data_IF_018482837139
#
_entry.id   IF_018482837139
#
_cell.length_a   1.000
_cell.length_b   1.000
_cell.length_c   1.000
_cell.angle_alpha   90.00
_cell.angle_beta   90.00
_cell.angle_gamma   90.00
#
_symmetry.space_group_name_H-M   'P 1'
#
loop_
_entity.id
_entity.type
_entity.pdbx_description
1 polymer ?
#
# COMPACT_ATOMS: atom_id res chain seq x y z
N UNK A 1 -28.53 -42.45 -9.04
CA UNK A 1 -28.05 -41.50 -8.94
C UNK A 1 -27.46 -39.67 -9.18
N UNK A 2 -28.39 -38.94 -7.94
CA UNK A 2 -28.66 -37.76 -8.38
C UNK A 2 -27.73 -37.24 -8.60
N UNK A 3 -26.78 -36.33 -9.57
CA UNK A 3 -25.90 -35.70 -9.70
C UNK A 3 -26.29 -34.65 -8.54
N UNK A 4 -24.89 -34.30 -7.76
CA UNK A 4 -24.78 -33.18 -6.88
C UNK A 4 -25.13 -32.05 -7.61
N UNK A 5 -25.82 -31.21 -7.37
CA UNK A 5 -26.64 -30.28 -7.86
C UNK A 5 -25.78 -28.91 -7.62
N UNK A 6 -25.22 -28.83 -6.84
CA UNK A 6 -23.96 -28.02 -6.32
C UNK A 6 -22.68 -28.05 -7.22
N UNK A 7 -22.64 -28.75 -7.87
CA UNK A 7 -21.49 -29.31 -8.93
C UNK A 7 -22.03 -28.52 -10.06
N UNK A 8 -23.46 -28.70 -10.29
CA UNK A 8 -23.95 -28.69 -12.07
C UNK A 8 -24.46 -26.91 -11.62
N UNK A 9 -24.44 -26.51 -10.60
CA UNK A 9 -24.77 -24.98 -10.97
C UNK A 9 -23.33 -24.17 -10.57
N UNK A 10 -21.86 -24.68 -10.27
CA UNK A 10 -20.86 -23.88 -10.41
C UNK A 10 -20.56 -24.33 -12.13
N UNK A 11 -20.97 -25.94 -12.70
CA UNK A 11 -20.24 -25.92 -13.94
C UNK A 11 -21.36 -24.57 -15.09
N UNK A 12 -22.28 -24.49 -14.95
CA UNK A 12 -23.67 -23.27 -15.38
C UNK A 12 -22.80 -22.08 -15.28
N UNK A 13 -22.54 -21.20 -13.70
CA UNK A 13 -21.89 -20.43 -13.25
C UNK A 13 -20.06 -19.68 -14.06
N UNK A 14 -19.28 -21.31 -14.37
CA UNK A 14 -18.25 -21.19 -14.99
C UNK A 14 -18.46 -20.59 -16.69
N UNK A 15 -19.39 -21.69 -17.29
CA UNK A 15 -19.85 -21.20 -18.45
C UNK A 15 -20.54 -19.96 -19.30
N UNK A 16 -21.22 -19.41 -18.07
CA UNK A 16 -21.91 -17.86 -18.04
C UNK A 16 -21.43 -16.88 -17.88
N UNK A 17 -19.83 -17.18 -17.16
CA UNK A 17 -19.02 -16.18 -16.77
C UNK A 17 -18.72 -15.09 -17.68
N UNK A 18 -19.25 -13.92 -17.62
CA UNK A 18 -18.92 -12.74 -18.84
C UNK A 18 -17.14 -12.55 -18.57
N UNK A 19 -16.28 -12.56 -19.90
CA UNK A 19 -14.84 -12.12 -19.79
C UNK A 19 -14.82 -10.89 -19.17
N UNK A 20 -13.92 -10.82 -17.67
CA UNK A 20 -13.48 -9.44 -17.67
C UNK A 20 -12.99 -8.31 -18.37
N UNK A 21 -13.32 -7.56 -18.55
CA UNK A 21 -13.22 -6.47 -19.52
C UNK A 21 -12.24 -5.63 -18.71
N UNK A 22 -10.42 -5.53 -19.19
CA UNK A 22 -9.38 -5.25 -18.52
C UNK A 22 -8.70 -3.75 -19.01
N UNK A 23 -9.86 -2.82 -18.48
CA UNK A 23 -9.21 -1.33 -19.15
C UNK A 23 -7.87 -1.00 -18.85
N UNK A 24 -6.98 -0.87 -19.61
CA UNK A 24 -5.67 -0.04 -19.81
C UNK A 24 -5.53 1.05 -18.95
N UNK A 25 -4.93 1.61 -18.62
CA UNK A 25 -4.65 3.88 -17.98
C UNK A 25 -4.31 3.88 -19.38
N UNK A 26 -5.55 5.00 -19.85
CA UNK A 26 -5.52 5.60 -21.11
C UNK A 26 -5.85 7.45 -20.27
N UNK A 27 -4.38 7.98 -21.10
CA UNK A 27 -4.79 9.51 -20.61
C UNK A 27 -4.82 10.03 -21.92
N UNK A 28 -5.63 10.98 -21.95
CA UNK A 28 -6.28 11.89 -23.71
C UNK A 28 -6.44 11.01 -24.54
N UNK A 29 -7.30 9.90 -24.15
CA UNK A 29 -7.71 8.82 -25.23
C UNK A 29 -6.32 7.89 -25.57
N UNK A 30 -5.21 8.15 -25.20
CA UNK A 30 -4.04 7.61 -26.03
C UNK A 30 -3.81 6.58 -24.62
N UNK A 31 -3.33 5.29 -25.02
CA UNK A 31 -2.23 4.42 -24.25
C UNK A 31 -1.06 4.78 -23.04
N UNK A 32 -0.90 5.09 -22.23
CA UNK A 32 -0.06 5.64 -21.43
C UNK A 32 1.53 4.27 -21.56
N UNK A 33 2.28 4.99 -21.50
CA UNK A 33 3.47 4.08 -20.96
C UNK A 33 3.66 3.38 -19.64
N UNK A 34 4.00 2.17 -19.57
CA UNK A 34 4.38 1.56 -18.49
C UNK A 34 5.17 2.39 -16.88
N UNK A 35 5.97 3.33 -17.76
CA UNK A 35 6.96 3.92 -17.07
C UNK A 35 6.25 4.99 -16.08
N UNK A 36 5.31 5.35 -17.29
CA UNK A 36 4.50 6.40 -16.06
C UNK A 36 3.54 6.08 -15.16
N UNK A 37 3.08 4.85 -14.97
CA UNK A 37 2.07 4.89 -13.16
C UNK A 37 2.79 3.66 -13.10
N UNK A 38 3.94 3.38 -13.74
CA UNK A 38 4.67 2.23 -12.52
C UNK A 38 5.12 2.97 -11.27
N UNK A 39 4.66 2.58 -10.38
CA UNK A 39 5.38 2.89 -8.63
C UNK A 39 4.65 4.14 -8.35
N UNK A 40 3.67 4.43 -9.29
CA UNK A 40 2.37 5.54 -8.45
C UNK A 40 2.06 5.79 -7.20
N UNK A 41 2.04 4.35 -6.78
CA UNK A 41 1.43 3.96 -5.40
C UNK A 41 2.42 3.44 -4.49
N UNK A 42 3.74 4.37 -4.93
CA UNK A 42 4.75 3.54 -4.10
C UNK A 42 5.59 4.71 -3.58
N UNK A 43 5.85 4.21 -1.88
CA UNK A 43 6.23 5.66 -1.90
C UNK A 43 7.87 5.17 -1.60
N UNK A 44 8.69 5.71 -2.73
CA UNK A 44 9.98 5.05 -3.22
C UNK A 44 11.06 6.56 -2.63
N UNK A 45 12.38 6.06 -2.60
CA UNK A 45 13.27 7.02 -2.43
C UNK A 45 12.92 8.16 -2.37
N UNK A 46 12.77 8.46 -3.93
CA UNK A 46 12.87 9.72 -4.55
C UNK A 46 11.89 10.82 -4.03
N UNK A 47 10.86 10.17 -3.83
CA UNK A 47 9.58 10.72 -3.16
C UNK A 47 10.18 11.29 -1.51
N UNK A 48 10.59 9.99 -0.88
CA UNK A 48 11.19 10.18 -0.30
C UNK A 48 12.12 11.63 0.42
N UNK A 49 12.89 11.45 -0.66
CA UNK A 49 14.26 12.89 -0.55
C UNK A 49 13.49 14.14 -0.54
N UNK A 50 12.51 14.37 -1.36
CA UNK A 50 11.18 15.36 -1.80
C UNK A 50 10.27 15.69 -0.55
N UNK A 51 9.64 14.40 0.39
CA UNK A 51 9.58 14.83 1.48
C UNK A 51 10.02 15.09 2.65
N UNK A 52 10.92 14.58 2.92
CA UNK A 52 11.74 14.84 4.19
C UNK A 52 12.54 15.76 4.10
N UNK A 53 13.40 16.60 5.07
CA UNK A 53 14.29 17.35 5.27
C UNK A 53 15.76 16.59 4.88
N UNK A 54 16.71 17.23 4.31
CA UNK A 54 18.09 17.28 4.09
C UNK A 54 18.81 15.95 4.71
N UNK A 55 19.16 16.77 6.16
CA UNK A 55 19.16 16.09 7.32
C UNK A 55 18.89 14.73 7.28
N UNK A 56 17.34 14.84 7.70
CA UNK A 56 16.38 13.51 8.09
C UNK A 56 16.54 12.64 7.18
N UNK A 57 17.50 13.04 5.81
CA UNK A 57 17.04 12.06 4.26
C UNK A 57 18.41 11.53 4.25
N UNK A 58 19.60 11.85 4.61
CA UNK A 58 21.01 11.25 4.58
C UNK A 58 21.42 10.49 5.45
N UNK A 59 20.51 10.73 7.05
CA UNK A 59 20.78 9.81 8.22
C UNK A 59 19.90 8.45 7.54
N UNK A 60 18.72 8.26 7.11
CA UNK A 60 17.94 7.63 7.14
C UNK A 60 19.03 6.50 5.45
N UNK A 61 19.57 7.13 4.65
CA UNK A 61 20.53 6.55 3.80
C UNK A 61 21.62 5.93 4.82
N UNK A 62 21.99 6.63 4.93
CA UNK A 62 23.16 5.96 5.98
C UNK A 62 22.87 4.93 6.97
N UNK A 63 21.54 4.51 8.00
CA UNK A 63 21.38 3.95 8.77
C UNK A 63 20.82 2.53 7.94
N UNK A 64 20.18 2.28 7.07
CA UNK A 64 19.75 1.86 5.63
C UNK A 64 20.98 0.99 4.66
N UNK A 65 21.57 1.71 4.46
CA UNK A 65 23.20 0.84 4.09
C UNK A 65 23.96 0.69 4.70
N UNK A 66 24.26 0.71 6.44
CA UNK A 66 25.06 0.44 7.02
C UNK A 66 24.95 -0.29 8.34
N UNK A 67 23.72 -1.09 8.20
CA UNK A 67 23.31 -1.93 9.27
C UNK A 67 22.80 -1.68 10.44
N UNK A 68 22.79 -0.31 10.27
CA UNK A 68 22.39 0.25 11.97
C UNK A 68 21.24 0.32 12.12
N UNK A 69 20.58 0.36 13.03
CA UNK A 69 19.42 0.55 13.85
C UNK A 69 18.69 1.89 13.55
N UNK A 70 17.68 1.80 12.87
CA UNK A 70 16.64 3.60 12.63
C UNK A 70 16.77 3.91 13.55
N UNK A 71 17.32 4.81 13.87
CA UNK A 71 17.05 6.16 15.17
C UNK A 71 15.30 6.69 15.01
N UNK A 72 14.67 7.00 16.61
CA UNK A 72 13.94 7.08 16.62
C UNK A 72 12.99 8.63 16.18
N UNK A 73 14.03 9.53 15.94
CA UNK A 73 13.47 10.51 15.45
C UNK A 73 13.23 10.57 13.59
N UNK A 74 14.48 9.98 13.04
CA UNK A 74 14.70 9.53 11.68
C UNK A 74 12.73 8.67 11.12
N UNK A 75 13.14 7.44 12.05
CA UNK A 75 11.74 6.98 11.88
C UNK A 75 10.45 7.57 11.87
N UNK A 76 10.77 8.48 12.93
CA UNK A 76 9.03 9.29 13.44
C UNK A 76 8.63 10.16 11.84
N UNK A 77 9.85 11.15 11.66
CA UNK A 77 9.62 11.41 10.31
C UNK A 77 9.52 11.01 9.24
N UNK A 78 9.83 10.08 8.87
CA UNK A 78 9.27 9.09 7.67
C UNK A 78 8.16 8.81 7.42
N UNK A 79 7.73 8.47 9.03
CA UNK A 79 6.17 7.93 9.48
C UNK A 79 5.09 9.07 8.86
N UNK A 80 5.69 10.30 9.67
CA UNK A 80 4.57 11.86 9.36
C UNK A 80 4.72 12.10 7.68
N UNK A 81 6.16 11.64 6.59
CA UNK A 81 5.83 11.99 5.46
C UNK A 81 4.68 10.97 4.71
N UNK A 82 5.19 9.68 4.88
CA UNK A 82 4.55 8.41 4.62
C UNK A 82 3.21 8.91 4.58
N UNK A 83 2.61 9.20 5.72
CA UNK A 83 0.81 9.15 6.44
C UNK A 83 0.40 10.70 5.45
N UNK A 84 1.55 11.67 4.91
CA UNK A 84 0.67 12.51 4.77
C UNK A 84 0.24 12.18 2.74
N UNK A 85 1.90 11.90 2.51
CA UNK A 85 1.50 11.08 0.65
C UNK A 85 0.28 9.93 0.77
N UNK A 86 0.32 9.20 1.64
CA UNK A 86 -0.72 8.36 1.74
C UNK A 86 -2.28 9.04 2.39
N UNK A 87 -2.41 9.69 2.41
CA UNK A 87 -4.01 10.28 2.76
C UNK A 87 -4.09 11.56 1.81
N UNK A 88 -2.49 12.10 1.12
CA UNK A 88 -3.29 13.03 0.01
C UNK A 88 -3.58 12.28 -1.59
N UNK A 89 -3.53 10.76 -1.05
CA UNK A 89 -3.92 9.11 -2.23
C UNK A 89 -5.48 8.46 -1.69
N UNK A 90 -5.88 8.86 -0.64
CA UNK A 90 -7.25 8.70 -0.34
C UNK A 90 -7.05 7.33 0.59
N UNK A 91 -5.69 7.27 1.14
CA UNK A 91 -5.73 6.12 1.87
C UNK A 91 -6.12 6.67 3.34
N UNK A 92 -7.05 5.78 4.30
CA UNK A 92 -7.22 5.90 5.50
C UNK A 92 -6.94 4.83 6.54
N UNK A 93 -5.93 3.74 6.27
CA UNK A 93 -6.01 3.19 7.09
C UNK A 93 -4.36 2.55 6.96
N UNK A 94 -3.61 2.23 7.62
CA UNK A 94 -2.55 1.18 7.54
C UNK A 94 -1.84 0.30 8.01
N UNK A 95 -1.68 -0.44 7.65
CA UNK A 95 -0.72 -2.05 8.08
C UNK A 95 0.76 -2.52 7.84
N UNK A 96 1.23 -3.22 8.92
CA UNK A 96 2.12 -3.78 8.93
C UNK A 96 2.38 -5.05 7.82
N UNK A 97 2.41 -4.37 6.82
CA UNK A 97 2.48 -6.40 5.55
C UNK A 97 3.95 -6.56 6.04
N UNK A 98 3.42 -8.12 6.52
CA UNK A 98 4.30 -9.26 6.45
C UNK A 98 3.80 -10.68 6.21
N UNK A 99 5.07 -11.40 5.35
CA UNK A 99 4.48 -12.64 5.38
C UNK A 99 4.66 -13.95 6.51
N UNK A 100 4.25 -13.50 7.35
CA UNK A 100 4.28 -15.31 8.45
C UNK A 100 4.72 -16.50 8.15
N UNK A 101 5.39 -17.70 9.03
CA UNK A 101 6.01 -18.45 8.57
C UNK A 101 4.70 -19.73 8.51
N UNK A 102 3.65 -19.29 8.96
CA UNK A 102 2.60 -19.62 9.19
C UNK A 102 1.74 -20.07 8.03
N UNK A 103 1.91 -19.62 6.63
CA UNK A 103 1.56 -19.94 5.28
C UNK A 103 0.34 -19.22 5.03
N UNK A 104 -0.29 -18.43 6.03
CA UNK A 104 -1.22 -17.14 5.95
C UNK A 104 -1.04 -16.12 5.93
N UNK A 105 -1.71 -15.30 5.08
CA UNK A 105 -1.06 -13.59 5.06
C UNK A 105 -1.63 -13.37 6.62
N UNK A 106 -1.16 -12.66 7.34
CA UNK A 106 -1.72 -11.50 8.69
C UNK A 106 -1.76 -10.28 8.22
N UNK A 107 -2.92 -9.93 8.22
CA UNK A 107 -3.39 -8.31 7.81
C UNK A 107 -3.76 -7.70 8.99
N UNK A 108 -3.48 -6.63 9.55
CA UNK A 108 -3.96 -5.99 10.81
C UNK A 108 -4.50 -4.55 10.08
N UNK A 109 -5.86 -4.30 9.90
CA UNK A 109 -5.61 -2.61 9.64
C UNK A 109 -5.93 -1.72 10.18
N UNK A 110 -5.04 -0.83 10.72
CA UNK A 110 -4.83 0.08 12.03
C UNK A 110 -5.51 1.10 11.30
N UNK A 111 -6.29 1.92 11.83
CA UNK A 111 -7.01 3.60 11.23
C UNK A 111 -6.01 4.98 11.68
N UNK A 112 -5.89 5.81 10.84
CA UNK A 112 -4.86 6.80 11.05
C UNK A 112 -5.86 7.85 11.92
N UNK A 113 -6.68 7.49 12.72
CA UNK A 113 -7.52 8.21 13.92
C UNK A 113 -7.33 7.93 14.80
N UNK A 114 -6.06 8.74 15.58
CA UNK A 114 -6.36 8.73 16.72
C UNK A 114 -7.28 9.66 17.79
N UNK A 115 -8.03 8.97 18.27
CA UNK A 115 -9.14 10.04 19.00
C UNK A 115 -8.16 11.26 20.28
N UNK A 116 -8.26 11.83 19.95
CA UNK A 116 -7.01 13.05 20.66
C UNK A 116 -8.49 13.69 22.56
N UNK A 117 -7.72 12.11 23.19
CA UNK A 117 -8.68 12.00 24.20
C UNK A 117 -7.77 12.97 25.47
N UNK A 118 -7.08 13.95 24.94
CA UNK A 118 -6.25 14.83 26.15
C UNK A 118 -6.31 16.37 26.15
N UNK A 119 -7.89 16.61 25.33
CA UNK A 119 -7.98 18.49 25.47
C UNK A 119 -9.17 18.76 25.99
N UNK A 120 -9.48 17.62 27.09
CA UNK A 120 -10.31 18.63 28.63
C UNK A 120 -10.33 18.33 29.63
N UNK A 121 -8.94 18.31 30.63
CA UNK A 121 -9.41 19.16 32.42
C UNK A 121 -8.58 19.19 32.87
#
# INVERSE_FOLDING_TARGET
MALNSARVDTLRDIVSRPTRSISYPKKDGKSVYTSEFFGENVFDLKKMANALPKPAFANFLKQMRGRQALDRATADAVAHAVRIWAMDRGATHFTHWFQPQTGTTAEKHDAFLSVDLYRRW
#
